data_IF_069765884966
#
_entry.id   IF_069765884966
#
_cell.length_a   1.000
_cell.length_b   1.000
_cell.length_c   1.000
_cell.angle_alpha   90.00
_cell.angle_beta   90.00
_cell.angle_gamma   90.00
#
_symmetry.space_group_name_H-M   'P 1'
#
loop_
_entity.id
_entity.type
_entity.pdbx_description
1 polymer ?
#
# COMPACT_ATOMS: atom_id res chain seq x y z
N UNK A 1 1.00 1.98 -12.95
CA UNK A 1 1.08 1.36 -12.05
C UNK A 1 -0.53 1.11 -11.15
N UNK A 2 -1.37 2.19 -11.18
CA UNK A 2 -2.76 1.91 -10.89
C UNK A 2 -4.04 0.82 -11.51
N UNK A 3 -4.00 1.07 -12.61
CA UNK A 3 -3.90 -0.06 -13.79
C UNK A 3 -4.06 -1.44 -13.45
N UNK A 4 -2.60 -1.61 -13.01
CA UNK A 4 -1.98 -3.15 -13.11
C UNK A 4 -2.44 -2.83 -11.62
N UNK A 5 -2.77 -2.39 -10.61
CA UNK A 5 -3.19 -2.58 -8.63
C UNK A 5 -4.31 -3.16 -8.85
N UNK A 6 -5.35 -2.26 -10.15
CA UNK A 6 -7.02 -2.80 -9.95
C UNK A 6 -6.76 -4.39 -11.03
N UNK A 7 -6.04 -4.52 -11.83
CA UNK A 7 -6.37 -5.78 -12.58
C UNK A 7 -5.99 -6.94 -11.65
N UNK A 8 -4.93 -6.48 -10.51
CA UNK A 8 -4.60 -7.53 -9.94
C UNK A 8 -5.69 -7.79 -8.72
N UNK A 9 -6.43 -6.92 -8.49
CA UNK A 9 -7.20 -6.87 -7.79
C UNK A 9 -8.51 -7.83 -7.86
N UNK A 10 -8.51 -7.74 -9.20
CA UNK A 10 -9.53 -8.22 -10.16
C UNK A 10 -9.27 -9.96 -10.71
N UNK A 11 -8.07 -10.10 -10.45
CA UNK A 11 -7.35 -11.32 -10.65
C UNK A 11 -7.75 -12.09 -9.48
N UNK A 12 -7.48 -11.28 -7.89
CA UNK A 12 -8.33 -12.04 -6.66
C UNK A 12 -9.46 -12.73 -6.61
N UNK A 13 -10.67 -12.23 -7.53
CA UNK A 13 -11.71 -12.80 -7.88
C UNK A 13 -12.84 -11.64 -7.03
N UNK A 14 -12.16 -10.43 -6.53
CA UNK A 14 -12.43 -8.95 -5.95
C UNK A 14 -13.71 -8.16 -6.86
N UNK A 15 -15.15 -8.27 -6.39
CA UNK A 15 -15.93 -7.53 -7.04
C UNK A 15 -16.12 -5.90 -6.76
N UNK A 16 -15.68 -5.53 -5.77
CA UNK A 16 -15.45 -4.37 -4.81
C UNK A 16 -15.47 -3.01 -6.06
N UNK A 17 -16.08 -2.39 -6.01
CA UNK A 17 -16.44 -0.85 -6.86
C UNK A 17 -14.95 -0.49 -6.15
N UNK A 18 -14.35 0.28 -7.29
CA UNK A 18 -13.26 1.25 -7.10
C UNK A 18 -12.95 2.70 -8.11
N UNK A 19 -13.08 3.64 -6.95
CA UNK A 19 -12.71 5.15 -7.75
C UNK A 19 -11.16 5.27 -7.42
N UNK A 20 -10.53 5.58 -9.09
CA UNK A 20 -9.52 5.89 -9.36
C UNK A 20 -9.14 7.43 -9.05
N UNK A 21 -8.51 8.32 -8.02
CA UNK A 21 -8.49 9.27 -8.34
C UNK A 21 -7.25 9.79 -8.97
N UNK A 22 -7.46 10.88 -10.16
CA UNK A 22 -6.14 11.32 -10.64
C UNK A 22 -5.90 12.99 -10.14
N UNK A 23 -5.09 13.09 -10.29
CA UNK A 23 -4.29 14.57 -9.70
C UNK A 23 -4.63 15.96 -10.49
N UNK A 24 -5.20 15.70 -11.76
CA UNK A 24 -5.32 16.81 -12.64
C UNK A 24 -6.06 16.43 -13.98
N UNK A 25 -7.12 17.12 -14.47
CA UNK A 25 -7.50 16.72 -15.78
C UNK A 25 -6.79 16.41 -16.92
N UNK A 26 -5.22 16.70 -16.63
CA UNK A 26 -4.13 16.24 -17.41
C UNK A 26 -3.98 15.13 -17.60
N UNK A 27 -4.15 14.11 -16.47
CA UNK A 27 -4.14 12.72 -16.52
C UNK A 27 -5.11 11.84 -16.96
N UNK A 28 -6.40 12.18 -17.37
CA UNK A 28 -7.56 12.13 -17.80
C UNK A 28 -6.81 11.34 -19.13
N UNK A 29 -7.40 10.15 -19.56
CA UNK A 29 -6.97 9.32 -20.19
C UNK A 29 -8.61 8.47 -20.97
N UNK A 30 -9.14 9.08 -21.56
CA UNK A 30 -10.93 8.64 -22.13
C UNK A 30 -10.93 7.17 -22.08
N UNK A 31 -10.07 6.63 -23.08
CA UNK A 31 -9.66 5.17 -23.09
C UNK A 31 -9.98 4.33 -21.96
N UNK A 32 -8.55 4.82 -21.20
CA UNK A 32 -8.87 4.44 -19.66
C UNK A 32 -10.43 4.36 -18.88
N UNK A 33 -10.46 5.63 -18.74
CA UNK A 33 -11.78 5.93 -17.81
C UNK A 33 -13.22 5.46 -18.38
N UNK A 34 -13.12 6.05 -19.20
CA UNK A 34 -14.81 5.86 -19.98
C UNK A 34 -14.83 4.43 -20.79
N UNK A 35 -14.05 3.40 -21.49
CA UNK A 35 -14.12 2.36 -21.41
C UNK A 35 -13.37 1.04 -21.24
N UNK A 36 -12.21 0.92 -20.42
CA UNK A 36 -11.88 0.05 -20.03
C UNK A 36 -12.00 -0.23 -18.01
N UNK A 37 -11.55 1.29 -17.73
CA UNK A 37 -12.43 0.98 -16.20
C UNK A 37 -14.09 0.59 -15.87
N UNK A 38 -15.13 1.09 -16.42
CA UNK A 38 -16.14 0.64 -16.41
C UNK A 38 -16.39 -0.70 -16.43
N UNK A 39 -15.80 -1.13 -17.46
CA UNK A 39 -15.67 -3.00 -17.74
C UNK A 39 -15.19 -3.44 -16.44
N UNK A 40 -14.13 -2.72 -15.75
CA UNK A 40 -13.72 -3.12 -13.87
C UNK A 40 -14.38 -2.89 -13.20
N UNK A 41 -15.56 -2.54 -13.29
CA UNK A 41 -16.13 -1.74 -11.86
C UNK A 41 -15.54 -1.09 -11.55
N UNK A 42 -14.77 0.18 -11.83
CA UNK A 42 -14.27 1.29 -11.33
C UNK A 42 -14.38 2.90 -12.22
N UNK A 43 -14.17 3.45 -11.64
CA UNK A 43 -14.77 4.99 -12.65
C UNK A 43 -13.10 5.63 -11.99
N UNK A 44 -13.28 6.73 -13.04
CA UNK A 44 -12.04 8.06 -12.79
C UNK A 44 -12.78 9.20 -11.82
N UNK A 45 -12.35 9.92 -11.11
CA UNK A 45 -12.29 11.26 -10.41
C UNK A 45 -11.23 12.09 -10.57
N UNK A 46 -11.78 13.54 -10.61
CA UNK A 46 -10.49 14.31 -10.99
C UNK A 46 -10.52 15.05 -10.02
N UNK A 47 -9.19 15.30 -9.21
CA UNK A 47 -9.39 15.92 -7.77
C UNK A 47 -9.29 17.73 -7.89
N UNK A 48 -8.54 18.11 -8.93
CA UNK A 48 -9.09 19.69 -9.84
C UNK A 48 -10.64 19.81 -9.51
N UNK A 49 -11.44 18.78 -9.86
CA UNK A 49 -12.81 18.81 -9.91
C UNK A 49 -13.16 19.32 -9.15
N UNK A 50 -13.01 18.97 -8.11
CA UNK A 50 -13.70 18.27 -6.79
C UNK A 50 -13.12 20.14 -5.92
N UNK A 51 -11.94 20.40 -6.22
CA UNK A 51 -11.35 21.97 -5.73
C UNK A 51 -11.67 23.16 -6.63
N UNK A 52 -11.96 23.35 -7.72
CA UNK A 52 -12.47 24.37 -8.22
C UNK A 52 -13.36 25.15 -8.11
N UNK A 53 -14.05 24.80 -7.34
CA UNK A 53 -15.44 25.77 -6.51
C UNK A 53 -14.93 26.35 -5.06
N UNK A 54 -13.62 26.09 -4.98
CA UNK A 54 -13.35 26.75 -3.34
C UNK A 54 -12.34 27.79 -3.78
N UNK A 55 -12.47 28.98 -3.30
CA UNK A 55 -11.66 29.77 -3.54
C UNK A 55 -9.77 30.30 -2.92
N UNK A 56 -9.05 30.17 -3.42
CA UNK A 56 -7.78 30.18 -3.22
C UNK A 56 -7.08 29.06 -2.70
N UNK A 57 -8.03 27.35 -2.97
CA UNK A 57 -7.02 26.53 -2.78
C UNK A 57 -5.69 26.04 -3.40
N UNK A 58 -4.97 25.97 -2.30
CA UNK A 58 -3.43 26.06 -2.75
C UNK A 58 -3.24 24.64 -3.91
N UNK A 59 -2.44 24.85 -4.40
CA UNK A 59 -1.75 23.80 -4.98
C UNK A 59 -1.67 22.29 -4.53
N UNK A 60 -2.04 21.44 -4.06
CA UNK A 60 -1.88 19.96 -3.29
C UNK A 60 -0.32 19.73 -3.87
N UNK A 61 0.39 18.74 -2.64
CA UNK A 61 1.45 18.19 -2.93
C UNK A 61 1.43 16.85 -2.64
N UNK A 62 1.91 15.90 -3.34
CA UNK A 62 2.59 14.35 -3.08
C UNK A 62 1.41 14.25 -1.77
N UNK A 63 1.71 13.85 -0.64
CA UNK A 63 0.99 12.88 0.15
C UNK A 63 -0.52 13.67 0.44
N UNK A 64 -0.83 14.91 0.12
CA UNK A 64 -1.66 15.43 0.45
C UNK A 64 -2.72 15.18 -0.20
N UNK A 65 -3.14 14.30 -1.27
CA UNK A 65 -3.77 13.69 -2.34
C UNK A 65 -4.54 12.57 -1.28
N UNK A 66 -4.11 11.69 -0.65
CA UNK A 66 -4.83 10.76 0.03
C UNK A 66 -5.72 11.18 0.80
N UNK A 67 -5.28 11.80 1.56
CA UNK A 67 -6.35 12.02 2.67
C UNK A 67 -7.76 12.75 1.85
N UNK A 68 -7.79 13.54 1.33
CA UNK A 68 -8.65 14.30 0.13
C UNK A 68 -9.66 13.11 -0.50
N UNK A 69 -8.55 12.44 -1.19
CA UNK A 69 -9.11 11.08 -1.72
C UNK A 69 -9.77 10.01 -1.33
N UNK A 70 -10.00 10.23 -0.35
CA UNK A 70 -10.89 9.15 0.91
C UNK A 70 -11.77 10.44 1.46
N UNK A 71 -12.16 11.58 1.67
CA UNK A 71 -13.10 12.49 2.01
C UNK A 71 -13.76 12.15 0.64
N UNK A 72 -13.28 12.39 -0.45
CA UNK A 72 -14.50 12.92 -1.63
C UNK A 72 -14.87 11.38 -2.41
N UNK A 73 -14.32 10.38 -2.49
CA UNK A 73 -14.74 9.05 -2.39
C UNK A 73 -16.40 8.99 -2.09
N UNK A 74 -17.50 8.27 -2.88
CA UNK A 74 -18.66 8.02 -2.65
C UNK A 74 -18.64 6.56 -1.61
N UNK A 75 -18.23 6.20 -1.16
CA UNK A 75 -18.07 5.03 -0.15
C UNK A 75 -17.98 5.41 1.44
N UNK A 76 -19.24 4.78 2.02
CA UNK A 76 -18.48 4.47 3.32
C UNK A 76 -17.49 4.16 3.88
N UNK A 77 -17.44 3.22 3.44
CA UNK A 77 -16.13 2.02 3.80
C UNK A 77 -14.83 2.09 2.83
N UNK A 78 -13.93 2.48 3.23
CA UNK A 78 -12.65 2.51 2.67
C UNK A 78 -11.80 1.30 2.45
N UNK A 79 -11.24 0.89 1.21
CA UNK A 79 -10.01 0.24 1.64
C UNK A 79 -9.07 1.02 0.62
N UNK A 80 -8.08 2.24 1.21
CA UNK A 80 -7.41 3.32 0.84
C UNK A 80 -6.21 1.94 -0.03
N UNK A 81 -5.75 2.25 -1.13
CA UNK A 81 -4.81 1.52 -1.66
C UNK A 81 -3.65 2.86 -2.31
N UNK A 82 -2.21 3.08 -2.12
CA UNK A 82 -1.63 3.69 -3.11
C UNK A 82 -1.39 3.04 -4.54
N UNK A 83 -1.41 3.87 -5.30
CA UNK A 83 -1.13 3.36 -7.05
C UNK A 83 -0.28 2.34 -7.57
N UNK A 84 0.86 1.98 -6.59
CA UNK A 84 1.41 0.92 -6.60
C UNK A 84 1.58 0.11 -5.27
N UNK A 85 0.21 -0.17 -4.94
CA UNK A 85 0.29 -1.42 -3.64
C UNK A 85 -1.32 -2.44 -4.19
N UNK A 86 -1.40 -3.50 -4.04
CA UNK A 86 -2.65 -4.67 -4.35
C UNK A 86 -2.27 -5.48 -3.63
N UNK A 87 -3.55 -6.29 -3.84
CA UNK A 87 -3.87 -7.34 -2.95
C UNK A 87 -3.60 -8.53 -3.62
N UNK A 88 -2.68 -9.77 -2.59
CA UNK A 88 -2.47 -11.18 -3.32
C UNK A 88 -3.71 -12.18 -3.44
N UNK A 89 -4.86 -11.65 -2.60
CA UNK A 89 -5.93 -12.60 -2.14
C UNK A 89 -6.85 -11.56 -1.74
N UNK A 90 -8.45 -11.77 -2.24
CA UNK A 90 -9.70 -11.12 -2.70
C UNK A 90 -9.51 -10.46 -1.30
N UNK A 91 -9.85 -9.13 -0.83
CA UNK A 91 -9.90 -8.46 0.42
C UNK A 91 -11.63 -8.11 0.70
N UNK A 92 -12.05 -8.77 -0.16
CA UNK A 92 -13.82 -8.89 -0.17
C UNK A 92 -14.41 -8.74 1.62
N UNK A 93 -13.70 -9.91 2.09
CA UNK A 93 -14.05 -10.09 3.40
C UNK A 93 -13.71 -9.19 4.69
N UNK A 94 -12.89 -8.21 4.58
CA UNK A 94 -12.05 -7.46 5.32
C UNK A 94 -13.21 -6.68 6.09
N UNK A 95 -14.21 -6.29 5.20
CA UNK A 95 -15.14 -5.27 5.70
C UNK A 95 -16.21 -5.99 6.29
N UNK A 96 -16.48 -7.41 6.04
CA UNK A 96 -17.28 -7.78 7.27
C UNK A 96 -16.75 -8.79 8.62
N UNK A 97 -15.55 -8.53 8.72
CA UNK A 97 -14.99 -9.29 9.67
C UNK A 97 -14.03 -8.12 10.64
N UNK A 98 -13.50 -8.67 11.63
CA UNK A 98 -12.39 -7.63 12.65
C UNK A 98 -11.32 -8.05 12.20
N UNK A 99 -10.41 -6.56 12.18
CA UNK A 99 -10.52 -5.18 13.30
C UNK A 99 -11.46 -4.82 12.34
N UNK A 100 -12.01 -4.71 11.13
CA UNK A 100 -12.45 -3.39 10.70
C UNK A 100 -13.62 -3.11 11.20
N UNK A 101 -14.91 -4.29 11.49
CA UNK A 101 -15.64 -4.07 12.44
C UNK A 101 -15.63 -3.28 13.28
N UNK A 102 -15.02 -3.77 14.26
CA UNK A 102 -14.61 -3.07 15.83
C UNK A 102 -14.30 -1.65 15.68
N UNK A 103 -13.12 -1.56 14.77
CA UNK A 103 -12.34 -0.76 15.17
C UNK A 103 -12.59 0.70 14.17
N UNK A 104 -12.93 0.52 12.46
CA UNK A 104 -13.35 1.51 11.91
C UNK A 104 -12.27 2.07 11.31
N UNK A 105 -10.71 2.11 11.75
CA UNK A 105 -9.81 2.46 11.74
C UNK A 105 -8.65 1.27 11.21
N UNK A 106 -8.42 0.76 10.28
CA UNK A 106 -6.93 -0.61 10.21
C UNK A 106 -6.06 0.18 9.44
N UNK A 107 -4.72 0.08 10.33
CA UNK A 107 -3.39 0.31 9.29
C UNK A 107 -2.43 -0.47 9.26
N UNK A 108 -1.76 -0.43 8.37
CA UNK A 108 -0.54 -1.53 8.63
C UNK A 108 0.77 -0.97 8.96
N UNK A 109 1.92 -1.51 9.64
CA UNK A 109 3.08 -1.01 9.95
C UNK A 109 4.08 -0.88 8.99
N UNK A 110 4.94 -0.10 9.08
CA UNK A 110 6.19 0.47 8.10
C UNK A 110 7.08 -0.21 8.92
N UNK A 111 8.33 0.17 7.81
CA UNK A 111 9.66 -0.14 7.87
C UNK A 111 9.90 0.27 9.29
N UNK A 112 10.01 1.47 9.62
CA UNK A 112 10.30 2.74 10.23
C UNK A 112 9.58 2.37 12.03
N UNK A 113 10.32 3.09 12.88
CA UNK A 113 9.65 3.58 14.14
C UNK A 113 9.07 4.54 14.16
N UNK A 114 8.03 4.61 15.11
CA UNK A 114 7.56 5.98 15.10
C UNK A 114 8.35 7.19 16.01
N UNK A 115 8.67 8.20 14.54
CA UNK A 115 9.36 9.24 15.47
C UNK A 115 8.72 10.54 15.54
N UNK A 116 7.48 10.65 16.11
CA UNK A 116 6.97 11.75 16.64
C UNK A 116 7.29 12.41 17.71
N UNK A 117 7.73 14.04 17.02
CA UNK A 117 7.88 14.52 18.41
C UNK A 117 7.23 14.71 19.67
N UNK A 118 7.78 14.63 20.92
CA UNK A 118 7.36 14.72 22.28
C UNK A 118 6.04 15.74 22.37
N UNK A 119 6.64 16.84 21.63
CA UNK A 119 6.05 17.83 21.85
C UNK A 119 4.47 18.10 21.10
N UNK A 120 4.40 16.78 20.10
CA UNK A 120 3.33 16.82 19.47
C UNK A 120 1.82 16.34 20.68
N UNK A 121 2.40 15.43 21.57
CA UNK A 121 1.76 14.63 22.68
C UNK A 121 1.48 16.03 23.97
N UNK A 122 2.35 16.47 23.77
CA UNK A 122 2.30 17.67 25.09
C UNK A 122 1.20 18.69 24.27
N UNK A 123 1.26 19.09 23.09
CA UNK A 123 0.40 20.06 22.30
C UNK A 123 -1.04 19.06 22.54
N UNK A 124 -1.56 17.88 21.91
CA UNK A 124 -2.27 17.22 21.80
C UNK A 124 -2.72 16.87 22.86
N UNK A 125 -2.36 17.00 24.19
CA UNK A 125 -2.40 16.65 25.77
C UNK A 125 -2.93 15.13 25.73
N UNK A 126 -1.91 14.56 25.60
CA UNK A 126 -1.96 13.01 25.05
C UNK A 126 -0.44 12.19 26.21
N UNK A 127 -0.29 11.33 25.84
CA UNK A 127 0.54 10.22 26.60
C UNK A 127 1.29 9.56 25.65
N UNK A 128 2.73 10.30 25.51
CA UNK A 128 3.51 9.44 24.16
C UNK A 128 3.25 7.64 25.00
N UNK A 129 3.09 7.17 23.80
CA UNK A 129 3.25 5.35 23.76
C UNK A 129 4.46 5.24 24.01
N UNK A 130 4.53 3.58 24.61
CA UNK A 130 6.34 3.39 24.54
C UNK A 130 6.54 2.91 23.21
N UNK A 131 7.76 3.16 22.67
CA UNK A 131 8.69 3.17 21.65
C UNK A 131 8.55 1.99 20.71
N UNK A 132 8.41 0.84 21.73
CA UNK A 132 8.19 -0.89 21.07
C UNK A 132 6.95 -1.35 21.28
N UNK A 133 5.93 0.25 21.15
CA UNK A 133 4.41 -0.44 21.55
C UNK A 133 3.73 -0.69 20.05
N UNK A 134 4.32 -0.10 19.18
CA UNK A 134 3.87 0.06 17.45
C UNK A 134 5.08 0.35 16.60
N UNK A 135 4.56 -0.47 15.27
CA UNK A 135 5.89 0.26 14.21
C UNK A 135 4.95 1.51 14.27
N UNK A 136 5.72 2.47 12.87
CA UNK A 136 4.96 3.67 12.54
C UNK A 136 4.25 3.09 11.41
N UNK A 137 3.15 3.53 11.09
CA UNK A 137 1.92 3.21 9.36
C UNK A 137 2.44 3.36 8.58
N UNK A 138 2.34 3.09 7.65
CA UNK A 138 1.81 2.71 6.00
C UNK A 138 1.27 3.32 5.82
N UNK A 139 0.63 4.48 5.54
CA UNK A 139 -0.02 4.76 4.79
C UNK A 139 -0.85 5.02 3.05
N UNK A 140 -0.07 4.35 2.75
CA UNK A 140 -0.51 3.34 1.12
C UNK A 140 -0.92 2.22 0.90
N UNK A 141 -1.65 1.83 2.49
CA UNK A 141 -2.72 0.78 2.73
C UNK A 141 -3.52 1.17 4.03
N UNK A 142 -4.72 1.53 4.07
CA UNK A 142 -5.28 1.71 4.89
C UNK A 142 -7.04 1.38 5.22
N UNK A 143 -7.74 0.70 5.93
CA UNK A 143 -9.03 0.59 5.74
C UNK A 143 -9.63 1.90 7.00
N UNK A 144 -10.81 2.34 6.33
CA UNK A 144 -11.44 3.65 7.12
C UNK A 144 -12.62 3.53 7.05
N UNK A 145 -13.68 3.92 7.97
CA UNK A 145 -14.88 4.03 8.32
C UNK A 145 -15.04 5.52 8.34
N UNK A 146 -15.57 5.92 7.33
CA UNK A 146 -16.16 7.40 7.44
C UNK A 146 -17.58 7.82 8.07
N UNK A 147 -18.06 6.39 8.48
CA UNK A 147 -19.05 6.83 9.75
C UNK A 147 -18.77 7.45 10.92
N UNK A 148 -18.04 6.59 10.94
CA UNK A 148 -17.49 6.24 12.54
C UNK A 148 -16.34 7.12 12.77
N UNK A 149 -15.48 7.65 11.88
CA UNK A 149 -14.40 8.03 11.56
C UNK A 149 -14.75 9.45 11.10
N UNK A 150 -15.48 10.10 10.83
CA UNK A 150 -16.03 11.61 10.14
C UNK A 150 -14.77 12.48 10.86
N UNK A 151 -14.65 12.85 12.03
CA UNK A 151 -13.99 13.96 13.00
C UNK A 151 -12.55 13.26 12.87
N UNK A 152 -12.43 12.42 12.92
CA UNK A 152 -10.81 11.67 12.79
C UNK A 152 -10.53 11.92 11.05
N UNK A 153 -10.69 11.87 9.97
CA UNK A 153 -10.57 12.05 8.79
C UNK A 153 -10.46 13.44 8.64
N UNK A 154 -11.66 14.64 9.08
CA UNK A 154 -11.38 16.22 9.29
C UNK A 154 -10.05 16.42 9.89
N UNK A 155 -9.74 15.59 11.09
CA UNK A 155 -8.17 16.26 11.65
C UNK A 155 -6.84 15.62 10.68
N UNK A 156 -6.83 14.60 10.27
CA UNK A 156 -6.01 14.06 9.62
C UNK A 156 -5.86 15.25 8.61
N UNK A 157 -7.46 15.84 7.48
CA UNK A 157 -6.96 16.42 6.77
C UNK A 157 -6.28 18.05 6.88
N UNK A 158 -6.67 18.47 8.00
CA UNK A 158 -5.84 19.39 8.50
C UNK A 158 -4.40 19.15 8.74
N UNK A 159 -4.04 17.94 9.72
CA UNK A 159 -2.77 17.70 9.15
C UNK A 159 -1.81 17.81 7.84
N UNK A 160 -2.59 16.78 6.99
CA UNK A 160 -2.04 16.80 5.73
C UNK A 160 -2.01 18.28 5.03
N UNK A 161 -2.83 18.94 5.22
CA UNK A 161 -3.06 20.56 4.41
C UNK A 161 -1.78 21.05 4.69
N UNK A 162 -1.80 21.24 6.59
CA UNK A 162 -0.93 22.02 6.69
C UNK A 162 0.38 20.78 7.06
N UNK A 163 0.93 19.69 6.18
CA UNK A 163 1.66 18.57 6.48
C UNK A 163 2.94 19.00 5.97
N UNK A 164 3.49 19.65 5.19
CA UNK A 164 4.75 19.87 4.49
C UNK A 164 5.54 21.02 5.34
N UNK A 165 5.06 21.79 5.59
CA UNK A 165 5.29 23.32 6.40
C UNK A 165 5.30 22.87 8.15
N UNK A 166 4.36 21.95 8.93
CA UNK A 166 4.50 21.88 10.16
C UNK A 166 4.14 20.68 10.77
N UNK A 167 3.30 19.54 10.09
CA UNK A 167 2.72 18.44 10.44
C UNK A 167 3.38 17.21 10.04
N UNK A 168 4.23 17.25 9.07
CA UNK A 168 5.40 16.38 8.59
C UNK A 168 6.25 16.34 9.64
N UNK A 169 6.68 17.08 9.43
CA UNK A 169 8.25 17.51 9.98
C UNK A 169 8.02 17.37 11.87
N UNK A 170 6.72 17.77 11.79
CA UNK A 170 6.76 17.43 13.80
C UNK A 170 6.42 15.85 13.96
N UNK A 171 5.68 15.13 12.77
CA UNK A 171 5.32 13.49 13.16
C UNK A 171 6.71 12.74 12.36
N UNK A 172 7.25 12.95 12.05
CA UNK A 172 8.98 12.14 11.53
C UNK A 172 9.97 12.94 11.88
N UNK A 173 10.35 14.27 12.11
CA UNK A 173 11.78 15.03 12.53
C UNK A 173 12.47 14.65 11.35
N UNK A 174 12.55 14.85 10.02
CA UNK A 174 13.07 14.64 8.87
C UNK A 174 13.24 13.07 8.82
N UNK A 175 12.82 12.00 9.44
CA UNK A 175 13.27 10.80 9.21
C UNK A 175 12.58 9.99 7.50
N UNK A 176 13.29 9.35 7.33
CA UNK A 176 13.29 8.67 5.90
C UNK A 176 11.54 8.46 6.11
N UNK A 177 10.58 8.50 4.93
CA UNK A 177 9.73 7.73 4.78
C UNK A 177 8.80 9.05 5.59
N UNK A 178 8.87 10.34 5.90
CA UNK A 178 8.34 11.44 6.08
C UNK A 178 7.15 11.99 4.96
N UNK A 179 6.17 12.15 5.35
CA UNK A 179 4.94 12.73 4.82
C UNK A 179 3.53 12.59 5.61
N UNK A 180 2.65 11.40 5.09
CA UNK A 180 1.02 11.37 5.71
C UNK A 180 0.86 10.31 6.83
N UNK A 181 1.76 9.69 6.99
CA UNK A 181 1.87 8.21 6.99
C UNK A 181 1.44 8.20 8.70
N UNK A 182 1.58 8.97 9.29
CA UNK A 182 1.80 9.18 10.91
C UNK A 182 -0.15 9.83 11.10
N UNK A 183 -0.41 10.65 9.98
CA UNK A 183 -1.13 11.83 10.15
C UNK A 183 -2.68 10.79 10.89
N UNK A 184 -3.61 9.71 10.04
CA UNK A 184 -4.56 8.88 9.90
C UNK A 184 -4.56 8.44 11.36
N UNK A 185 -3.71 7.69 12.01
CA UNK A 185 -3.35 7.13 13.38
C UNK A 185 -3.15 8.69 14.65
N UNK A 186 -2.72 9.21 14.57
CA UNK A 186 -2.87 10.26 15.29
C UNK A 186 -3.97 11.23 15.48
N UNK A 187 -4.63 11.47 14.07
CA UNK A 187 -5.60 12.17 14.48
C UNK A 187 -6.92 11.35 15.28
N UNK A 188 -6.74 9.87 14.85
CA UNK A 188 -7.80 8.89 15.93
C UNK A 188 -7.33 8.91 17.46
N UNK A 189 -6.47 9.05 17.74
CA UNK A 189 -5.63 9.01 18.53
C UNK A 189 -6.23 10.22 19.33
N UNK A 190 -5.88 11.41 19.02
CA UNK A 190 -6.42 13.24 19.70
C UNK A 190 -7.81 12.73 19.94
N UNK A 191 -8.93 12.31 18.96
CA UNK A 191 -9.92 12.36 19.23
C UNK A 191 -10.54 10.72 19.72
N UNK A 192 -9.68 10.35 20.79
CA UNK A 192 -10.17 9.17 21.49
C UNK A 192 -10.95 7.87 20.57
N UNK A 193 -10.99 8.13 18.87
CA UNK A 193 -11.06 6.66 18.39
C UNK A 193 -10.82 5.77 18.34
N UNK A 194 -11.31 4.59 18.00
CA UNK A 194 -10.42 3.15 18.24
C UNK A 194 -9.97 3.36 16.93
N UNK A 195 -8.54 2.40 16.78
CA UNK A 195 -8.17 1.70 15.40
C UNK A 195 -7.65 0.59 15.79
N UNK A 196 -7.17 0.26 14.77
CA UNK A 196 -6.39 -1.19 14.72
C UNK A 196 -4.74 -0.77 14.05
N UNK A 197 -3.22 -1.04 14.69
CA UNK A 197 -2.77 -1.37 13.51
C UNK A 197 -2.29 -2.43 14.12
N UNK A 198 -2.01 -3.44 12.25
CA UNK A 198 -1.65 -4.46 12.74
C UNK A 198 -0.20 -4.99 12.90
N UNK A 199 -0.30 -5.87 14.06
CA UNK A 199 1.18 -6.56 14.82
C UNK A 199 1.77 -6.88 14.06
N UNK A 200 1.67 -7.92 12.85
CA UNK A 200 1.98 -8.76 11.72
C UNK A 200 3.32 -7.92 11.41
N UNK A 201 4.72 -7.55 11.39
CA UNK A 201 5.73 -7.12 10.70
C UNK A 201 5.26 -7.29 9.19
N UNK A 202 6.05 -6.27 8.82
CA UNK A 202 5.71 -6.36 7.12
C UNK A 202 7.15 -7.15 7.15
N UNK A 203 7.30 -8.01 5.27
CA UNK A 203 7.90 -8.71 5.31
C UNK A 203 8.89 -7.92 3.85
N UNK A 204 10.25 -7.83 3.25
CA UNK A 204 10.60 -7.22 2.81
C UNK A 204 10.28 -8.05 0.86
N UNK A 205 10.15 -7.17 0.04
CA UNK A 205 10.41 -7.92 -1.28
C UNK A 205 11.41 -7.48 -1.59
N UNK A 206 12.28 -8.19 -2.54
CA UNK A 206 13.66 -7.55 -3.42
C UNK A 206 14.53 -8.81 -3.55
N UNK A 207 15.58 -8.64 -3.97
CA UNK A 207 16.70 -9.63 -4.07
C UNK A 207 18.02 -9.35 -3.94
N UNK A 208 18.40 -10.03 -4.10
CA UNK A 208 20.32 -9.91 -4.12
C UNK A 208 20.89 -9.59 -5.07
N UNK A 209 22.04 -8.60 -5.18
CA UNK A 209 22.46 -8.50 -6.27
C UNK A 209 23.82 -8.60 -5.79
N UNK A 210 25.17 -9.32 -6.22
CA UNK A 210 26.61 -9.45 -5.81
C UNK A 210 26.79 -9.06 -4.44
N UNK A 211 26.19 -9.41 -3.92
CA UNK A 211 26.17 -9.94 -2.08
C UNK A 211 25.37 -8.00 -1.47
N UNK A 212 24.80 -7.46 -2.54
CA UNK A 212 23.64 -6.22 -2.26
C UNK A 212 22.40 -6.82 -2.22
N UNK A 213 21.64 -6.43 -0.91
CA UNK A 213 20.04 -6.93 -1.03
C UNK A 213 19.05 -5.25 -1.41
N UNK A 214 18.73 -5.37 -2.74
CA UNK A 214 18.34 -4.74 -3.47
C UNK A 214 16.71 -5.04 -3.23
N UNK A 215 16.12 -3.49 -2.03
CA UNK A 215 14.30 -3.78 -2.12
C UNK A 215 14.04 -2.85 -3.33
N UNK A 216 12.88 -3.72 -3.29
CA UNK A 216 11.47 -3.74 -4.07
C UNK A 216 10.37 -3.16 -4.00
N UNK A 217 9.99 -3.83 -2.38
CA UNK A 217 8.75 -2.90 -1.56
C UNK A 217 8.59 -3.81 -0.54
N UNK A 218 7.20 -3.53 0.10
CA UNK A 218 7.00 -4.44 1.32
C UNK A 218 6.00 -5.68 0.97
N UNK A 219 6.01 -6.70 2.19
CA UNK A 219 4.51 -7.39 2.15
C UNK A 219 3.67 -7.07 3.16
N UNK A 220 2.70 -6.91 3.34
CA UNK A 220 1.26 -6.63 4.24
C UNK A 220 0.58 -7.39 4.62
N UNK A 221 0.58 -7.49 6.01
CA UNK A 221 -0.56 -8.97 6.19
C UNK A 221 -1.94 -8.35 6.22
N UNK A 222 -2.67 -9.77 6.04
CA UNK A 222 -4.09 -10.26 6.33
C UNK A 222 -4.07 -9.59 8.14
N UNK A 223 -4.99 -8.61 8.06
CA UNK A 223 -5.56 -7.59 9.39
C UNK A 223 -6.41 -8.70 10.49
N UNK A 224 -7.30 -9.21 9.37
CA UNK A 224 -7.88 -10.57 10.45
C UNK A 224 -7.31 -11.57 10.69
N UNK A 225 -6.17 -12.24 10.08
CA UNK A 225 -5.80 -13.12 10.63
C UNK A 225 -4.85 -12.81 11.85
N UNK A 226 -4.18 -11.58 11.75
CA UNK A 226 -3.45 -11.05 12.77
C UNK A 226 -4.13 -10.75 14.25
N UNK A 227 -5.39 -10.27 13.76
CA UNK A 227 -6.31 -9.70 14.92
C UNK A 227 -6.39 -11.19 16.01
N UNK A 228 -7.01 -12.15 15.13
CA UNK A 228 -7.44 -13.94 15.69
C UNK A 228 -6.17 -14.21 16.31
N UNK A 229 -4.69 -14.03 15.66
CA UNK A 229 -3.18 -14.28 16.50
C UNK A 229 -3.35 -13.20 17.70
N UNK A 230 -3.38 -11.99 17.67
CA UNK A 230 -3.37 -11.33 18.82
C UNK A 230 -4.64 -12.04 19.96
N UNK A 231 -5.39 -12.01 19.75
CA UNK A 231 -6.51 -12.73 20.64
C UNK A 231 -6.17 -13.91 21.00
N UNK A 232 -5.73 -14.73 20.47
CA UNK A 232 -5.19 -16.13 20.45
C UNK A 232 -4.04 -15.58 21.91
N UNK A 233 -2.88 -14.95 21.89
CA UNK A 233 -1.59 -14.63 22.55
C UNK A 233 -2.09 -13.95 23.69
N UNK A 234 -3.32 -13.20 23.90
CA UNK A 234 -4.08 -12.77 24.98
C UNK A 234 -4.85 -13.18 25.78
N UNK A 235 -5.41 -14.53 25.23
CA UNK A 235 -6.09 -15.79 25.74
C UNK A 235 -5.36 -16.59 26.64
N UNK A 236 -3.96 -16.84 25.93
CA UNK A 236 -2.73 -17.68 26.16
C UNK A 236 -2.01 -16.87 27.31
N UNK A 237 -1.48 -15.66 26.98
CA UNK A 237 -0.90 -14.65 28.26
C UNK A 237 -1.62 -14.73 29.14
N UNK A 238 -2.72 -15.00 29.71
CA UNK A 238 -3.80 -15.10 30.69
C UNK A 238 -3.94 -16.40 31.48
N UNK A 239 -3.16 -17.64 30.17
CA UNK A 239 -3.53 -19.14 31.00
C UNK A 239 -1.84 -19.58 31.17
N UNK A 240 -1.09 -19.18 30.59
CA UNK A 240 0.13 -19.47 30.86
C UNK A 240 1.40 -18.05 31.14
N UNK A 241 2.55 -17.89 32.11
CA UNK A 241 3.36 -17.19 32.20
C UNK A 241 4.86 -17.76 31.40
N UNK A 242 4.74 -19.21 31.11
CA UNK A 242 5.79 -19.73 30.82
C UNK A 242 5.66 -20.72 29.61
N UNK A 243 6.50 -19.99 28.71
CA UNK A 243 7.40 -20.45 27.35
C UNK A 243 7.21 -19.50 26.86
N UNK A 244 8.52 -19.32 26.91
CA UNK A 244 9.21 -18.44 25.64
C UNK A 244 9.88 -19.46 24.98
N UNK A 245 9.46 -19.28 24.22
CA UNK A 245 10.44 -19.97 22.87
C UNK A 245 9.94 -19.35 21.59
N UNK A 246 11.10 -18.66 21.73
CA UNK A 246 11.52 -17.37 20.63
C UNK A 246 11.80 -17.77 18.92
N UNK A 247 11.54 -19.48 18.56
CA UNK A 247 11.93 -19.26 17.25
C UNK A 247 10.52 -19.95 16.02
N UNK A 248 9.72 -19.49 16.54
CA UNK A 248 8.41 -19.44 15.27
C UNK A 248 7.42 -18.74 15.80
N UNK A 249 7.64 -17.37 15.83
CA UNK A 249 6.21 -16.53 16.34
C UNK A 249 5.35 -16.63 14.73
N UNK A 250 3.77 -17.05 15.06
CA UNK A 250 3.45 -17.54 14.00
C UNK A 250 3.09 -16.05 13.59
N UNK A 251 2.56 -15.65 12.28
CA UNK A 251 2.47 -14.73 11.74
C UNK A 251 1.13 -14.95 10.66
N UNK A 252 -0.12 -13.52 10.46
CA UNK A 252 -0.71 -13.66 9.65
C UNK A 252 -0.02 -13.97 7.90
N UNK A 253 -0.61 -14.47 7.21
CA UNK A 253 -0.84 -14.58 5.64
C UNK A 253 0.25 -13.04 5.62
N UNK A 254 0.57 -13.10 3.95
CA UNK A 254 0.19 -11.70 3.21
C UNK A 254 -0.91 -11.69 2.48
N UNK A 255 -1.37 -10.58 2.88
CA UNK A 255 -2.57 -9.92 1.82
C UNK A 255 -2.63 -9.30 0.95
N UNK A 256 -1.30 -7.98 1.01
CA UNK A 256 -1.17 -7.27 0.12
C UNK A 256 0.53 -6.92 -0.21
N UNK A 257 1.04 -6.36 -1.41
CA UNK A 257 2.29 -6.11 -2.07
C UNK A 257 2.32 -4.16 -2.25
N UNK A 258 3.23 -3.68 -1.66
CA UNK A 258 3.53 -2.47 -1.81
C UNK A 258 4.73 -2.37 -2.59
N UNK A 259 4.63 -1.80 -4.13
CA UNK A 259 6.06 -1.42 -4.28
C UNK A 259 6.61 0.28 -3.87
N UNK A 260 6.66 0.38 -2.59
CA UNK A 260 7.15 1.94 -2.09
C UNK A 260 8.41 2.48 -2.96
N UNK A 261 9.15 1.70 -3.35
CA UNK A 261 10.91 1.94 -3.88
C UNK A 261 10.38 1.54 -5.39
N UNK A 262 10.41 0.87 -5.99
CA UNK A 262 10.52 0.65 -7.50
C UNK A 262 8.70 1.06 -8.31
N UNK A 263 9.10 2.57 -8.80
CA UNK A 263 8.00 2.46 -9.42
C UNK A 263 7.82 2.71 -11.01
N UNK A 264 7.48 1.69 -11.80
CA UNK A 264 7.41 1.17 -12.94
C UNK A 264 6.19 2.55 -13.51
N UNK A 265 6.76 3.40 -14.21
CA UNK A 265 6.37 4.13 -14.60
C UNK A 265 6.59 4.45 -16.30
N UNK A 266 5.78 3.98 -17.56
CA UNK A 266 6.32 3.59 -18.61
C UNK A 266 5.93 4.46 -19.86
N UNK A 267 5.55 5.60 -19.04
CA UNK A 267 5.36 7.10 -19.61
C UNK A 267 6.29 7.81 -19.54
N UNK A 268 7.00 7.52 -18.54
CA UNK A 268 8.61 8.38 -18.41
C UNK A 268 9.96 7.56 -19.48
N UNK A 269 9.97 8.49 -20.38
CA UNK A 269 10.45 8.27 -21.34
C UNK A 269 12.37 7.43 -20.77
N UNK A 270 12.56 7.15 -19.81
CA UNK A 270 14.08 7.34 -18.98
C UNK A 270 14.06 5.75 -18.19
N UNK A 271 13.63 4.49 -18.76
CA UNK A 271 13.87 2.83 -18.26
C UNK A 271 13.37 2.92 -17.27
N UNK A 272 11.95 2.31 -16.89
CA UNK A 272 11.41 1.66 -15.63
C UNK A 272 12.14 -0.18 -15.82
N UNK A 273 12.77 -0.62 -17.19
CA UNK A 273 13.18 -1.78 -17.21
C UNK A 273 14.67 -1.84 -16.71
N UNK A 274 15.35 -0.91 -16.64
CA UNK A 274 16.86 -0.70 -16.25
C UNK A 274 16.78 -1.13 -14.66
N UNK A 275 15.71 -0.56 -13.64
CA UNK A 275 15.84 -1.21 -12.26
C UNK A 275 16.01 -2.17 -12.08
N UNK A 276 15.11 -3.07 -12.82
CA UNK A 276 14.60 -4.72 -12.81
C UNK A 276 15.33 -4.95 -13.60
N UNK A 277 16.51 -4.75 -14.79
CA UNK A 277 17.48 -5.47 -15.72
C UNK A 277 18.26 -5.70 -15.27
N UNK A 278 18.50 -5.33 -14.00
CA UNK A 278 20.28 -5.40 -13.27
C UNK A 278 20.28 -6.68 -13.19
N UNK A 279 21.48 -7.41 -14.21
CA UNK A 279 22.10 -8.42 -14.44
C UNK A 279 22.38 -9.09 -13.16
N UNK A 280 22.18 -10.52 -12.88
CA UNK A 280 22.84 -11.24 -11.94
C UNK A 280 24.20 -11.72 -11.98
N UNK A 281 24.94 -12.03 -10.90
CA UNK A 281 26.68 -11.94 -11.25
C UNK A 281 27.04 -13.33 -12.34
N UNK A 282 25.71 -13.98 -13.30
CA UNK A 282 26.22 -14.53 -14.04
C UNK A 282 25.76 -13.78 -15.53
N UNK A 283 25.77 -12.89 -15.41
CA UNK A 283 24.98 -11.72 -16.73
C UNK A 283 23.75 -12.10 -17.18
N UNK A 284 23.02 -12.76 -16.24
CA UNK A 284 21.40 -13.16 -16.90
C UNK A 284 20.27 -12.13 -15.83
N UNK A 285 19.30 -11.85 -16.40
CA UNK A 285 18.24 -11.37 -16.33
C UNK A 285 17.30 -12.09 -15.11
N UNK A 286 16.74 -11.42 -13.98
CA UNK A 286 16.26 -12.04 -12.93
C UNK A 286 15.22 -11.59 -12.33
N UNK A 287 14.27 -12.11 -11.93
CA UNK A 287 12.87 -11.75 -11.24
C UNK A 287 13.72 -10.42 -9.81
N UNK A 288 12.42 -9.64 -9.62
CA UNK A 288 12.35 -8.16 -9.53
C UNK A 288 12.56 -8.84 -8.07
N UNK A 289 11.96 -9.98 -7.23
CA UNK A 289 11.10 -10.06 -6.18
C UNK A 289 12.89 -11.22 -5.91
N UNK A 290 13.88 -11.73 -6.17
CA UNK A 290 14.23 -13.05 -6.44
C UNK A 290 12.99 -14.05 -6.45
N UNK A 291 13.70 -15.33 -5.96
CA UNK A 291 13.27 -16.82 -6.22
C UNK A 291 12.53 -16.53 -4.65
N UNK A 292 11.43 -15.98 -4.22
CA UNK A 292 10.60 -15.88 -3.12
C UNK A 292 9.65 -17.01 -3.10
N UNK A 293 10.21 -18.14 -2.85
CA UNK A 293 9.10 -19.76 -2.98
C UNK A 293 8.81 -19.82 -1.72
N UNK A 294 8.64 -18.95 -0.89
CA UNK A 294 7.78 -18.78 0.30
C UNK A 294 6.10 -17.94 0.05
N UNK A 295 6.91 -16.89 -0.70
CA UNK A 295 5.69 -16.09 -1.55
C UNK A 295 4.97 -16.87 -2.59
N UNK A 296 5.45 -17.43 -3.39
CA UNK A 296 4.72 -18.59 -4.38
C UNK A 296 3.68 -18.99 -3.28
N UNK A 297 4.31 -20.08 -2.05
CA UNK A 297 3.44 -21.29 -1.76
C UNK A 297 2.54 -20.43 -0.82
N UNK A 298 2.61 -19.58 -0.29
CA UNK A 298 1.22 -18.75 0.66
C UNK A 298 0.34 -18.45 0.09
N UNK A 299 0.83 -17.61 -1.43
CA UNK A 299 -0.25 -16.71 -2.08
C UNK A 299 -0.60 -18.27 -2.70
N UNK A 300 -0.18 -19.07 -3.35
CA UNK A 300 -0.52 -20.45 -3.86
C UNK A 300 -0.56 -20.43 -5.72
N UNK A 301 0.22 -18.99 -5.79
CA UNK A 301 0.56 -19.25 -7.72
C UNK A 301 1.85 -17.93 -7.65
N UNK A 302 2.33 -17.88 -8.79
CA UNK A 302 3.93 -17.05 -9.04
C UNK A 302 3.03 -15.66 -8.94
N UNK A 303 3.01 -14.68 -7.90
CA UNK A 303 2.80 -13.60 -7.58
C UNK A 303 3.34 -12.44 -8.55
N UNK A 304 4.51 -12.92 -8.74
CA UNK A 304 5.35 -11.72 -9.13
C UNK A 304 5.43 -11.87 -11.08
N UNK A 305 5.19 -13.46 -11.31
CA UNK A 305 4.73 -13.42 -12.52
C UNK A 305 3.55 -13.11 -13.19
N UNK A 306 2.39 -13.40 -12.15
CA UNK A 306 1.20 -12.65 -12.94
C UNK A 306 0.86 -10.88 -12.73
N UNK A 307 1.89 -10.36 -12.05
CA UNK A 307 2.04 -8.66 -11.80
C UNK A 307 2.61 -8.45 -13.20
N UNK A 308 3.45 -9.21 -13.28
CA UNK A 308 3.99 -8.96 -14.85
C UNK A 308 3.24 -8.72 -16.41
N UNK A 309 2.53 -10.12 -16.61
CA UNK A 309 1.13 -10.29 -17.09
C UNK A 309 0.65 -9.60 -17.03
N UNK A 310 -0.21 -8.93 -15.81
CA UNK A 310 -0.70 -7.99 -15.79
C UNK A 310 -0.38 -6.27 -16.22
N UNK A 311 0.96 -6.01 -15.63
CA UNK A 311 1.85 -4.73 -16.72
C UNK A 311 1.35 -4.96 -18.09
N UNK A 312 2.16 -5.87 -18.82
CA UNK A 312 1.97 -6.15 -20.10
C UNK A 312 0.78 -5.98 -20.55
N UNK A 313 -0.68 -6.40 -20.24
CA UNK A 313 -1.87 -6.73 -20.52
C UNK A 313 -2.56 -5.03 -20.23
N UNK A 314 -2.22 -4.55 -19.15
CA UNK A 314 -2.39 -3.13 -18.72
C UNK A 314 -2.23 -1.58 -20.17
N UNK A 315 -0.50 -2.05 -20.28
CA UNK A 315 0.08 -0.90 -21.30
C UNK A 315 0.42 -1.01 -22.40
N UNK A 316 0.25 -2.29 -22.72
CA UNK A 316 0.82 -3.35 -24.25
C UNK A 316 -0.20 -4.10 -25.17
N UNK A 317 -1.14 -3.91 -24.80
CA UNK A 317 -2.59 -4.38 -25.57
C UNK A 317 -2.70 -3.98 -26.79
N UNK A 318 -2.44 -2.65 -27.38
CA UNK A 318 -2.47 -2.01 -28.56
C UNK A 318 -1.64 -1.48 -29.12
N UNK A 319 -0.22 -1.21 -27.89
CA UNK A 319 0.88 -0.97 -28.33
C UNK A 319 2.14 -1.66 -29.19
N UNK A 320 2.54 -1.13 -30.13
CA UNK A 320 4.00 -1.52 -30.69
C UNK A 320 5.21 -0.52 -30.26
N UNK A 321 5.11 0.38 -29.22
CA UNK A 321 6.35 0.64 -28.51
C UNK A 321 7.06 -0.14 -28.56
N UNK A 322 8.83 0.37 -28.58
CA UNK A 322 9.62 -1.10 -28.05
C UNK A 322 9.71 -1.16 -26.79
N UNK A 323 9.10 -0.10 -26.12
CA UNK A 323 9.16 -0.60 -24.34
C UNK A 323 8.66 -1.47 -24.26
N UNK A 324 7.24 -1.89 -25.08
CA UNK A 324 6.56 -3.08 -25.04
C UNK A 324 7.01 -4.56 -25.46
N UNK A 325 7.88 -4.44 -26.38
CA UNK A 325 9.07 -5.58 -27.11
C UNK A 325 10.13 -5.80 -25.24
N UNK A 326 10.88 -4.88 -25.43
CA UNK A 326 11.75 -5.09 -24.33
C UNK A 326 10.63 -5.89 -23.36
N UNK A 327 9.70 -5.13 -22.62
CA UNK A 327 8.92 -5.82 -21.43
C UNK A 327 8.74 -7.12 -21.66
N UNK A 328 8.09 -7.52 -22.82
CA UNK A 328 7.71 -9.13 -23.26
C UNK A 328 9.07 -9.54 -23.11
N UNK A 329 10.23 -9.56 -23.70
CA UNK A 329 11.44 -10.13 -24.02
C UNK A 329 12.10 -10.62 -22.65
N UNK A 330 11.67 -9.33 -21.34
CA UNK A 330 12.46 -9.33 -19.84
C UNK A 330 11.50 -10.58 -19.75
N UNK A 331 9.89 -10.77 -19.65
CA UNK A 331 8.72 -11.35 -19.16
C UNK A 331 9.50 -12.62 -19.32
N UNK A 332 9.52 -13.17 -20.94
CA UNK A 332 9.70 -14.33 -21.25
C UNK A 332 11.21 -15.09 -20.53
N UNK A 333 12.82 -13.96 -21.06
CA UNK A 333 13.93 -14.59 -20.03
C UNK A 333 13.18 -15.07 -18.60
N UNK A 334 13.31 -14.04 -17.89
CA UNK A 334 12.91 -14.70 -16.63
C UNK A 334 11.23 -15.39 -15.93
N UNK A 335 10.60 -15.18 -16.96
CA UNK A 335 9.36 -16.18 -16.28
C UNK A 335 9.28 -18.12 -16.99
N UNK A 336 9.72 -17.91 -18.22
CA UNK A 336 9.47 -19.18 -19.11
C UNK A 336 10.82 -20.03 -19.21
N UNK A 337 10.87 -21.44 -19.04
CA UNK A 337 11.41 -21.91 -18.60
C UNK A 337 12.40 -22.33 -20.07
N UNK A 338 13.27 -22.37 -20.47
CA UNK A 338 13.85 -22.79 -21.74
C UNK A 338 13.22 -24.00 -22.38
N UNK A 339 13.16 -23.70 -23.82
CA UNK A 339 12.43 -25.04 -24.50
C UNK A 339 12.99 -26.23 -24.24
N UNK A 340 12.73 -27.39 -23.44
CA UNK A 340 13.76 -28.82 -23.09
C UNK A 340 14.09 -29.12 -24.49
N UNK A 341 14.96 -29.29 -24.63
CA UNK A 341 16.06 -29.72 -25.30
C UNK A 341 15.97 -31.46 -25.54
#
# INVERSE_FOLDING_TARGET
MAITSLLMLRRTGSNLPVELFLDSAEDYNHHLCDERLPKLNARCLIMDDVFSSTPDMPKLEKFQFKVFSIIFSEFSDILFLDADAFPIHSPDYLFDNNPYKSYGLVTWPDLWMPTVSPVFYDLANLTAPPLKSRRSSESGIMMYDKSRHAESIILASYYNFYGPHYYYPLFSQGAHGEGDKETFLHSAAVLGKPFYDVKTPMGFLGRWIKGDFRTAGMKQADPVEDYNLQLLKRNKGQANKEEKDGKNEKRARWLFLHHNIVKLDLRKMDDPVDTVSELNENGKLMRMWGDDNKLIEMSGYDVEKVMWEEIIKANCETSYFEQCERLREFYTSVFTPPPSE
#
